data_IF_998262269207
#
_entry.id   IF_998262269207
#
_cell.length_a   1.000
_cell.length_b   1.000
_cell.length_c   1.000
_cell.angle_alpha   90.00
_cell.angle_beta   90.00
_cell.angle_gamma   90.00
#
_symmetry.space_group_name_H-M   'P 1'
#
loop_
_entity.id
_entity.type
_entity.pdbx_description
1 polymer ?
#
# COMPACT_ATOMS: atom_id res chain seq x y z
N UNK A 1 -10.42 -10.32 19.08
CA UNK A 1 -9.63 -8.93 18.69
C UNK A 1 -9.02 -9.64 17.45
N UNK A 2 -9.03 -9.05 16.05
CA UNK A 2 -8.19 -9.28 14.88
C UNK A 2 -6.84 -8.66 15.19
N UNK A 3 -5.70 -9.29 15.34
CA UNK A 3 -3.98 -8.49 15.19
C UNK A 3 -3.74 -8.94 13.92
N UNK A 4 -2.84 -7.77 13.36
CA UNK A 4 -2.22 -7.18 12.21
C UNK A 4 -1.11 -9.14 12.30
N UNK A 5 -1.03 -9.90 11.17
CA UNK A 5 -0.19 -10.71 10.97
C UNK A 5 0.25 -10.29 9.71
N UNK A 6 1.56 -10.71 10.20
CA UNK A 6 2.84 -10.29 8.81
C UNK A 6 4.24 -11.02 8.83
N UNK A 7 4.84 -11.28 7.83
CA UNK A 7 5.96 -12.22 7.74
C UNK A 7 6.83 -10.96 8.22
N UNK A 8 7.84 -10.18 9.73
CA UNK A 8 8.73 -10.09 10.11
C UNK A 8 9.98 -10.60 9.78
N UNK A 9 10.54 -11.64 8.94
CA UNK A 9 11.67 -12.41 8.93
C UNK A 9 12.48 -12.55 9.98
N UNK A 10 13.51 -11.97 9.69
CA UNK A 10 14.23 -11.60 10.83
C UNK A 10 14.73 -10.10 11.24
N UNK A 11 13.97 -9.35 10.75
CA UNK A 11 13.70 -7.63 11.32
C UNK A 11 13.18 -7.48 12.78
N UNK A 12 14.15 -7.38 13.47
CA UNK A 12 13.40 -6.98 15.01
C UNK A 12 12.97 -6.07 15.78
N UNK A 13 13.13 -4.76 14.83
CA UNK A 13 12.61 -3.34 14.90
C UNK A 13 11.04 -3.37 14.48
N UNK A 14 10.74 -3.85 13.18
CA UNK A 14 9.61 -4.30 12.25
C UNK A 14 8.53 -5.21 13.19
N UNK A 15 8.88 -6.43 13.98
CA UNK A 15 8.87 -7.17 14.69
C UNK A 15 8.28 -5.97 15.88
N UNK A 16 9.01 -5.21 16.43
CA UNK A 16 8.67 -4.69 17.82
C UNK A 16 7.27 -3.81 17.53
N UNK A 17 7.81 -3.09 16.58
CA UNK A 17 6.51 -1.96 15.80
C UNK A 17 5.79 -2.98 15.84
N UNK A 18 5.27 -4.03 15.20
CA UNK A 18 3.89 -4.67 14.96
C UNK A 18 3.59 -5.11 16.38
N UNK A 19 4.61 -5.29 17.08
CA UNK A 19 3.49 -6.05 18.18
C UNK A 19 3.16 -4.66 19.13
N UNK A 20 3.96 -3.56 19.13
CA UNK A 20 2.91 -2.17 19.80
C UNK A 20 2.27 -1.80 18.95
N UNK A 21 1.96 -2.03 17.81
CA UNK A 21 0.30 -1.57 17.02
C UNK A 21 -0.97 -2.50 17.50
N UNK A 22 -0.56 -3.75 17.49
CA UNK A 22 -1.11 -4.62 17.61
C UNK A 22 -2.15 -4.75 19.46
N UNK A 23 -0.68 -3.86 19.91
CA UNK A 23 -1.12 -3.94 21.73
C UNK A 23 -1.69 -2.54 22.11
N UNK A 24 -1.76 -1.69 21.23
CA UNK A 24 -2.15 -0.52 20.96
C UNK A 24 -4.12 -0.13 21.03
N UNK A 25 -4.64 -0.36 22.15
CA UNK A 25 -5.95 -0.06 22.18
C UNK A 25 -6.08 1.47 21.92
N UNK A 26 -6.01 2.05 21.79
CA UNK A 26 -6.21 3.64 21.59
C UNK A 26 -6.33 3.85 19.72
N UNK A 27 -5.17 3.02 19.11
CA UNK A 27 -5.60 3.02 17.85
C UNK A 27 -6.20 2.17 17.22
N UNK A 28 -6.23 1.28 17.92
CA UNK A 28 -7.07 -0.04 17.60
C UNK A 28 -8.72 0.92 17.60
N UNK A 29 -9.12 1.30 19.07
CA UNK A 29 -10.62 2.35 18.44
C UNK A 29 -10.51 3.33 17.71
N UNK A 30 -9.17 3.97 17.43
CA UNK A 30 -9.70 4.98 15.96
C UNK A 30 -9.92 4.83 14.61
N UNK A 31 -8.97 2.96 14.19
CA UNK A 31 -9.55 2.14 13.36
C UNK A 31 -11.25 1.74 13.37
N UNK A 32 -11.47 1.67 14.33
CA UNK A 32 -13.14 0.64 14.84
C UNK A 32 -14.05 2.03 14.32
N UNK A 33 -13.95 3.34 14.66
CA UNK A 33 -14.36 4.69 14.42
C UNK A 33 -13.92 5.06 12.70
N UNK A 34 -13.00 4.86 12.27
CA UNK A 34 -12.13 4.84 10.62
C UNK A 34 -13.96 3.61 10.38
N UNK A 35 -13.74 2.53 10.30
CA UNK A 35 -14.52 1.66 9.92
C UNK A 35 -16.05 2.25 9.53
N UNK A 36 -16.37 2.74 10.84
CA UNK A 36 -17.60 3.30 11.71
C UNK A 36 -18.24 4.17 10.37
N UNK A 37 -17.18 5.28 10.37
CA UNK A 37 -16.84 6.34 9.11
C UNK A 37 -17.62 5.74 7.89
N UNK A 38 -16.11 4.86 7.56
CA UNK A 38 -16.54 4.39 5.99
C UNK A 38 -17.28 3.45 5.22
N UNK A 39 -18.30 2.16 6.56
CA UNK A 39 -18.76 0.93 5.87
C UNK A 39 -20.41 1.81 5.90
N UNK A 40 -20.59 2.14 7.20
CA UNK A 40 -21.72 2.86 7.83
C UNK A 40 -22.13 3.84 7.15
N UNK A 41 -21.51 4.64 7.96
CA UNK A 41 -21.96 6.44 7.30
C UNK A 41 -21.55 6.35 5.77
N UNK A 42 -20.49 5.88 4.71
CA UNK A 42 -20.32 6.65 3.37
C UNK A 42 -20.09 5.29 2.60
N UNK A 43 -21.04 4.19 3.27
CA UNK A 43 -21.58 2.54 2.10
C UNK A 43 -19.84 2.49 1.44
N UNK A 44 -18.64 2.90 2.11
CA UNK A 44 -17.90 2.28 1.37
C UNK A 44 -16.99 1.02 1.94
N UNK A 45 -16.27 0.52 1.60
CA UNK A 45 -14.97 -0.77 1.87
C UNK A 45 -14.90 -0.93 2.75
N UNK A 46 -14.54 -1.75 3.80
CA UNK A 46 -13.89 -1.64 5.15
C UNK A 46 -12.64 -0.92 4.80
N UNK A 47 -11.99 -0.20 5.61
CA UNK A 47 -10.79 1.01 5.69
C UNK A 47 -10.91 1.00 7.57
N UNK A 48 -10.74 -0.10 7.98
CA UNK A 48 -10.24 -0.78 9.06
C UNK A 48 -8.82 -1.83 9.42
N UNK A 49 -9.30 -3.14 10.41
CA UNK A 49 -7.90 -3.64 10.93
C UNK A 49 -7.36 -4.43 9.60
N UNK A 50 -8.77 -5.14 8.64
CA UNK A 50 -8.61 -6.04 7.82
C UNK A 50 -7.37 -5.30 6.60
N UNK A 51 -8.45 -4.42 5.93
CA UNK A 51 -7.84 -3.16 4.90
C UNK A 51 -6.24 -3.12 5.51
N UNK A 52 -5.84 -2.68 6.69
CA UNK A 52 -4.64 -2.25 7.33
C UNK A 52 -3.43 -3.60 7.21
N UNK A 53 -3.98 -4.74 7.49
CA UNK A 53 -3.51 -5.91 7.67
C UNK A 53 -3.11 -6.36 5.81
N UNK A 54 -3.79 -6.19 5.34
CA UNK A 54 -3.65 -6.30 3.72
C UNK A 54 -3.02 -5.39 2.89
N UNK A 55 -2.99 -3.92 3.49
CA UNK A 55 -2.12 -3.15 3.01
C UNK A 55 -0.45 -3.18 3.00
N UNK A 56 -0.22 -3.32 4.58
CA UNK A 56 0.82 -3.74 4.99
C UNK A 56 1.59 -5.22 4.74
N UNK A 57 0.95 -6.45 4.61
CA UNK A 57 1.48 -7.86 3.82
C UNK A 57 1.67 -7.54 2.20
N UNK A 58 0.69 -6.56 1.47
CA UNK A 58 1.30 -6.06 -0.02
C UNK A 58 2.35 -5.50 0.14
N UNK A 59 2.53 -4.51 0.76
CA UNK A 59 3.25 -3.10 0.64
C UNK A 59 5.03 -4.05 1.13
N UNK A 60 4.83 -4.60 2.10
CA UNK A 60 5.76 -5.45 2.37
C UNK A 60 6.55 -6.43 1.60
N UNK A 61 5.83 -7.06 0.91
CA UNK A 61 5.67 -7.94 -0.15
C UNK A 61 6.53 -7.17 -1.77
N UNK A 62 5.83 -6.26 -1.88
CA UNK A 62 6.20 -5.00 -2.88
C UNK A 62 7.98 -4.31 -2.65
N UNK A 63 7.93 -4.21 -1.42
CA UNK A 63 9.31 -3.50 -1.39
C UNK A 63 10.56 -4.49 -1.27
N UNK A 64 10.13 -6.11 -0.68
CA UNK A 64 11.02 -7.16 -0.54
C UNK A 64 11.61 -7.76 -2.42
N UNK A 65 10.01 -7.46 -2.57
CA UNK A 65 10.36 -8.05 -4.25
C UNK A 65 11.47 -6.75 -5.26
N UNK A 66 11.41 -5.39 -4.49
CA UNK A 66 12.39 -4.65 -5.43
C UNK A 66 13.66 -4.84 -5.02
N UNK A 67 14.07 -4.76 -3.29
CA UNK A 67 15.26 -5.06 -2.95
C UNK A 67 15.81 -6.14 -3.36
N UNK A 68 14.93 -7.44 -3.69
CA UNK A 68 16.14 -8.31 -4.31
C UNK A 68 16.14 -8.46 -5.36
N UNK A 69 15.32 -7.30 -6.24
CA UNK A 69 15.66 -7.22 -7.71
C UNK A 69 16.90 -5.88 -7.55
N UNK A 70 17.56 -5.86 -7.04
CA UNK A 70 18.46 -4.50 -6.71
C UNK A 70 18.30 -3.02 -6.68
N UNK A 71 17.10 -2.83 -6.23
CA UNK A 71 16.48 -1.76 -6.14
C UNK A 71 16.43 -1.38 -4.97
N UNK A 72 17.18 0.40 -4.36
CA UNK A 72 17.57 0.81 -3.02
C UNK A 72 16.42 1.32 -2.67
N UNK A 73 15.89 1.61 -1.71
CA UNK A 73 14.94 2.13 -0.79
C UNK A 73 15.71 3.39 -0.59
N UNK A 74 14.63 4.50 -0.75
CA UNK A 74 15.16 5.67 -0.22
C UNK A 74 15.88 6.14 0.72
N UNK A 75 15.04 5.36 2.14
CA UNK A 75 15.92 5.43 3.24
C UNK A 75 17.04 5.57 3.24
N UNK A 76 17.70 4.13 2.47
CA UNK A 76 19.02 3.57 2.30
C UNK A 76 19.92 5.17 1.48
N UNK A 77 19.11 5.33 0.34
CA UNK A 77 20.12 5.67 -0.40
C UNK A 77 20.19 7.55 0.70
N UNK A 78 19.30 7.76 0.74
CA UNK A 78 19.63 9.38 1.18
C UNK A 78 19.78 9.41 2.65
N UNK A 79 19.56 8.73 3.67
CA UNK A 79 19.30 8.96 5.19
C UNK A 79 20.79 7.67 5.43
N UNK A 80 21.36 6.67 4.62
CA UNK A 80 22.22 5.32 4.91
C UNK A 80 22.02 4.70 6.29
N UNK A 81 20.66 4.76 6.33
CA UNK A 81 19.81 3.55 7.21
C UNK A 81 19.53 2.62 6.04
N UNK A 82 19.11 1.53 6.72
CA UNK A 82 19.03 0.21 6.35
C UNK A 82 17.41 -0.62 5.74
N UNK A 83 17.74 -1.58 4.59
CA UNK A 83 16.48 -2.18 4.40
C UNK A 83 14.95 -2.68 5.51
N UNK A 84 15.76 -2.70 6.79
CA UNK A 84 14.96 -3.28 7.84
C UNK A 84 14.09 -1.68 8.11
N UNK A 85 14.68 -0.68 7.72
CA UNK A 85 14.24 0.66 8.55
C UNK A 85 12.97 0.95 7.14
N UNK A 86 13.54 0.66 5.70
CA UNK A 86 12.58 0.72 4.71
C UNK A 86 11.41 -0.19 5.22
N UNK A 87 11.66 -1.45 5.67
CA UNK A 87 10.36 -2.32 6.14
C UNK A 87 9.56 -1.50 7.28
N UNK A 88 9.73 -0.99 8.27
CA UNK A 88 9.35 -0.20 9.21
C UNK A 88 8.51 1.31 8.63
N UNK A 89 8.82 1.99 7.71
CA UNK A 89 8.10 3.10 7.21
C UNK A 89 6.90 2.32 6.54
N UNK A 90 7.47 1.54 5.58
CA UNK A 90 6.17 0.79 4.51
C UNK A 90 4.80 0.06 5.76
N UNK A 91 5.51 -0.42 6.73
CA UNK A 91 4.55 -0.81 7.78
C UNK A 91 3.72 0.37 8.56
N UNK A 92 4.36 1.19 8.91
CA UNK A 92 3.97 2.52 9.73
C UNK A 92 2.99 3.20 8.73
N UNK A 93 3.42 3.68 7.68
CA UNK A 93 2.56 3.98 6.06
C UNK A 93 0.94 3.61 6.20
N UNK A 94 1.70 1.84 6.19
CA UNK A 94 0.22 1.32 5.66
C UNK A 94 -0.77 1.40 6.64
N UNK A 95 -0.38 1.39 7.87
CA UNK A 95 -1.14 0.95 8.83
C UNK A 95 -1.97 2.20 9.50
N UNK A 96 -1.15 3.58 9.31
CA UNK A 96 -1.57 5.20 9.55
C UNK A 96 -2.07 5.62 8.44
N UNK A 97 -2.08 5.48 7.09
CA UNK A 97 -2.23 6.28 6.07
C UNK A 97 -3.47 6.58 5.81
N UNK A 98 -4.95 5.87 6.30
CA UNK A 98 -6.09 6.74 7.12
C UNK A 98 -6.91 7.19 8.06
N UNK A 99 -5.78 7.35 8.75
CA UNK A 99 -6.37 7.80 10.15
C UNK A 99 -6.93 9.17 9.99
N UNK A 100 -6.71 9.94 9.05
CA UNK A 100 -7.55 11.10 8.55
C UNK A 100 -8.82 10.89 9.09
N UNK A 101 -9.63 9.89 8.21
CA UNK A 101 -11.03 9.34 7.93
C UNK A 101 -11.44 9.21 9.66
N UNK A 102 -10.82 9.09 10.57
CA UNK A 102 -11.40 9.62 11.78
C UNK A 102 -12.66 10.54 11.54
N UNK A 103 -12.28 12.03 11.09
CA UNK A 103 -12.57 12.91 10.57
C UNK A 103 -13.60 13.46 9.83
N UNK A 104 -12.92 13.30 8.94
CA UNK A 104 -13.74 13.35 6.81
C UNK A 104 -12.89 12.54 6.38
N UNK A 105 -13.71 12.09 5.04
CA UNK A 105 -13.22 11.43 3.47
C UNK A 105 -12.39 12.22 3.14
N UNK A 106 -13.00 13.39 2.80
CA UNK A 106 -12.19 14.73 2.08
C UNK A 106 -10.84 14.99 3.30
N UNK A 107 -9.96 15.20 2.07
CA UNK A 107 -8.27 15.43 2.95
C UNK A 107 -7.93 14.43 4.06
N UNK A 108 -8.76 13.33 3.73
CA UNK A 108 -8.47 12.32 5.22
C UNK A 108 -6.68 11.84 5.10
N UNK A 109 -5.66 12.17 4.20
CA UNK A 109 -4.62 12.15 3.94
C UNK A 109 -3.94 13.19 4.39
N UNK A 110 -4.24 14.62 4.69
CA UNK A 110 -4.28 15.61 5.58
C UNK A 110 -4.15 15.47 6.68
N UNK A 111 -5.31 14.96 6.92
CA UNK A 111 -5.01 15.14 8.72
C UNK A 111 -5.21 13.91 9.25
N UNK A 112 -4.30 12.52 8.29
CA UNK A 112 -3.77 11.46 8.82
C UNK A 112 -2.40 11.68 9.16
N UNK A 113 -1.58 12.97 8.49
CA UNK A 113 -0.28 13.03 9.00
C UNK A 113 -0.45 13.80 10.05
N UNK A 114 -1.32 14.43 10.61
CA UNK A 114 -1.14 14.86 11.94
C UNK A 114 -1.42 14.50 13.20
N UNK A 115 -2.15 13.66 13.04
CA UNK A 115 -2.31 12.25 13.65
C UNK A 115 -1.29 11.31 13.80
N UNK A 116 -0.95 10.72 12.57
CA UNK A 116 0.56 10.13 13.24
C UNK A 116 1.75 10.21 13.16
N UNK A 117 1.76 11.80 13.29
CA UNK A 117 2.89 12.84 13.74
C UNK A 117 2.77 12.40 15.54
N UNK A 118 2.26 12.18 16.15
CA UNK A 118 2.39 12.00 17.31
C UNK A 118 1.89 11.21 17.86
N UNK A 119 1.55 9.58 17.22
CA UNK A 119 1.73 8.17 17.28
C UNK A 119 2.83 7.47 17.22
N UNK A 120 3.58 7.95 15.90
CA UNK A 120 4.66 7.46 15.33
C UNK A 120 6.08 7.21 16.58
N UNK A 121 6.33 8.55 17.12
CA UNK A 121 7.50 8.57 17.84
C UNK A 121 7.25 7.72 18.88
N UNK A 122 5.88 7.50 19.73
CA UNK A 122 5.58 6.43 21.16
C UNK A 122 5.90 5.39 20.33
N UNK A 123 5.44 4.46 18.84
CA UNK A 123 5.50 3.32 18.46
C UNK A 123 7.10 3.06 18.13
N UNK A 124 7.82 3.92 17.45
CA UNK A 124 9.48 3.63 17.70
C UNK A 124 9.85 4.10 19.22
N UNK A 125 9.99 4.33 19.96
CA UNK A 125 10.48 4.76 21.24
C UNK A 125 11.33 3.28 21.65
N UNK A 126 12.73 3.73 22.11
CA UNK A 126 13.61 3.11 22.05
C UNK A 126 14.08 1.85 21.29
N UNK A 127 13.78 1.53 19.41
CA UNK A 127 14.14 1.65 18.94
C UNK A 127 15.54 2.01 17.83
N UNK A 128 15.36 3.42 17.63
CA UNK A 128 16.22 4.20 17.19
C UNK A 128 16.73 5.68 17.89
N UNK A 129 17.67 5.69 18.21
CA UNK A 129 18.27 7.27 18.50
C UNK A 129 17.26 8.14 17.76
N UNK A 130 17.14 9.84 18.30
CA UNK A 130 16.74 11.03 18.11
C UNK A 130 16.51 10.80 16.58
N UNK A 131 17.89 11.04 15.84
CA UNK A 131 18.05 11.38 14.99
C UNK A 131 17.22 10.26 13.97
N UNK A 132 17.47 9.01 13.85
CA UNK A 132 17.08 8.03 13.47
C UNK A 132 15.37 7.84 13.72
N UNK A 133 15.01 8.23 14.68
CA UNK A 133 13.42 8.45 14.93
C UNK A 133 12.70 9.18 14.23
N UNK A 134 13.44 11.12 14.46
CA UNK A 134 13.21 11.78 13.45
C UNK A 134 12.72 11.17 11.34
N UNK A 135 13.76 10.61 11.16
CA UNK A 135 14.19 10.58 9.65
C UNK A 135 12.75 9.44 9.50
N UNK A 136 12.83 7.99 10.18
CA UNK A 136 11.52 7.22 10.04
C UNK A 136 10.27 7.82 10.14
N UNK A 137 10.02 8.46 11.54
CA UNK A 137 9.02 9.34 11.16
C UNK A 137 8.62 10.18 10.29
N UNK A 138 9.33 11.18 9.86
CA UNK A 138 9.24 11.91 8.55
C UNK A 138 9.17 11.39 7.41
N UNK A 139 9.92 9.71 7.15
CA UNK A 139 9.96 8.82 5.93
C UNK A 139 8.32 8.39 5.92
N UNK A 140 7.86 8.19 7.09
CA UNK A 140 6.02 7.19 7.26
C UNK A 140 5.14 8.61 6.77
N UNK A 141 5.42 9.35 7.53
CA UNK A 141 4.66 10.45 7.24
C UNK A 141 4.61 11.07 5.74
N UNK A 142 5.52 11.36 4.93
CA UNK A 142 5.52 11.48 3.70
C UNK A 142 4.67 10.38 2.63
N UNK A 143 4.96 8.97 3.08
CA UNK A 143 3.88 7.43 2.58
C UNK A 143 2.49 7.80 3.21
N UNK A 144 2.00 8.36 4.16
CA UNK A 144 0.74 9.11 4.74
C UNK A 144 0.20 9.54 3.43
N UNK A 145 0.84 10.78 3.71
CA UNK A 145 0.21 12.09 2.41
C UNK A 145 0.53 11.73 1.22
N UNK A 146 1.28 11.17 0.87
CA UNK A 146 1.50 10.78 -0.93
C UNK A 146 0.79 9.29 -0.70
N UNK A 147 -0.41 8.77 -0.74
CA UNK A 147 -0.68 7.27 -1.10
C UNK A 147 -1.95 7.91 -1.84
N UNK A 148 -2.38 9.33 -2.04
CA UNK A 148 -3.41 9.19 -2.76
C UNK A 148 -2.87 9.92 -4.26
N UNK A 149 -3.64 9.82 -5.35
CA UNK A 149 -2.71 9.69 -6.54
C UNK A 149 -2.48 11.14 -6.74
N UNK A 150 -3.31 12.00 -6.54
CA UNK A 150 -3.02 13.15 -7.14
C UNK A 150 -1.58 14.16 -6.37
N UNK A 151 -1.18 13.46 -5.32
CA UNK A 151 0.36 13.80 -4.80
C UNK A 151 1.33 13.59 -5.27
N UNK A 152 2.52 14.56 -5.87
CA UNK A 152 3.47 13.70 -6.08
C UNK A 152 4.41 13.30 -5.13
N UNK A 153 4.63 11.93 -5.70
CA UNK A 153 6.11 10.88 -4.50
C UNK A 153 7.28 11.27 -4.93
N UNK A 154 8.14 11.32 -3.37
CA UNK A 154 9.60 11.36 -3.81
C UNK A 154 10.14 10.49 -3.10
N UNK A 155 9.70 8.90 -2.66
CA UNK A 155 10.17 7.97 -2.28
C UNK A 155 9.68 6.81 -2.59
N UNK A 156 10.92 5.77 -2.64
CA UNK A 156 10.70 4.20 -3.04
C UNK A 156 9.32 3.80 -2.09
N UNK A 157 9.37 4.09 -0.71
CA UNK A 157 8.62 3.91 0.15
C UNK A 157 7.00 3.59 -0.05
N UNK A 158 6.99 5.75 -0.21
CA UNK A 158 5.58 6.31 -0.88
C UNK A 158 5.18 5.58 -1.82
N UNK A 159 5.77 4.86 -2.94
CA UNK A 159 5.61 4.47 -4.26
C UNK A 159 4.37 2.88 -3.76
N UNK A 160 5.74 1.98 -2.68
CA UNK A 160 4.80 0.74 -2.42
C UNK A 160 4.05 0.52 -1.61
N UNK A 161 3.57 1.72 -0.91
CA UNK A 161 2.41 2.52 0.32
C UNK A 161 1.02 2.59 -0.69
N UNK A 162 1.22 3.22 -1.74
CA UNK A 162 0.20 4.02 -2.54
C UNK A 162 0.07 2.57 -3.34
N UNK A 163 0.70 1.64 -4.16
CA UNK A 163 0.41 0.76 -4.99
C UNK A 163 0.01 -0.42 -3.96
N UNK A 164 0.37 -0.52 -2.88
CA UNK A 164 -0.70 -1.55 -1.89
C UNK A 164 -1.66 -1.03 -1.73
N UNK A 165 -1.91 -0.18 -1.34
CA UNK A 165 -3.26 0.69 -0.98
C UNK A 165 -4.12 0.07 -1.84
N UNK A 166 -3.59 0.35 -3.42
CA UNK A 166 -4.98 0.47 -5.00
C UNK A 166 -4.99 -1.28 -4.40
N UNK A 167 -4.07 -2.07 -4.48
CA UNK A 167 -4.12 -3.85 -4.70
C UNK A 167 -5.29 -4.34 -3.83
N UNK A 168 -5.70 -3.66 -2.60
CA UNK A 168 -7.13 -3.87 -1.87
C UNK A 168 -8.64 -4.30 -2.33
N UNK A 169 -7.85 -4.52 -3.97
CA UNK A 169 -9.32 -4.33 -4.22
C UNK A 169 -10.25 -5.47 -4.90
N UNK A 170 -10.16 -7.09 -3.99
CA UNK A 170 -10.52 -8.15 -4.26
C UNK A 170 -12.47 -8.04 -3.99
N UNK A 171 -12.85 -9.09 -4.70
CA UNK A 171 -14.44 -8.68 -4.77
C UNK A 171 -15.47 -9.01 -3.47
N UNK A 172 -14.27 -9.77 -2.65
CA UNK A 172 -14.91 -9.74 -0.57
C UNK A 172 -14.94 -8.48 -0.21
N UNK A 173 -14.00 -6.96 -0.69
CA UNK A 173 -14.25 -6.00 -0.06
C UNK A 173 -15.26 -5.27 -0.65
N UNK A 174 -16.13 -5.53 -1.99
CA UNK A 174 -17.04 -4.32 -2.33
C UNK A 174 -18.59 -5.49 -1.87
N UNK A 175 -18.17 -6.38 -1.84
CA UNK A 175 -19.46 -7.34 -1.34
C UNK A 175 -20.61 -6.53 -0.36
N UNK A 176 -19.70 -6.09 0.63
CA UNK A 176 -21.18 -5.29 2.12
C UNK A 176 -21.42 -3.72 0.89
N UNK A 177 -20.87 -3.07 0.62
CA UNK A 177 -21.19 -2.10 0.12
C UNK A 177 -22.15 -2.68 -0.74
N UNK A 178 -21.99 -3.51 -1.91
CA UNK A 178 -23.00 -3.76 -2.97
C UNK A 178 -24.19 -4.14 -2.37
N UNK A 179 -24.10 -4.97 -1.51
CA UNK A 179 -25.47 -5.53 -0.82
C UNK A 179 -26.29 -4.54 0.00
N UNK A 180 -25.60 -3.55 0.44
CA UNK A 180 -25.98 -2.28 0.94
C UNK A 180 -26.44 -1.40 0.06
N UNK A 181 -27.07 -1.73 -1.20
CA UNK A 181 -27.40 -1.01 -2.06
C UNK A 181 -26.58 -0.01 -2.85
N UNK A 182 -25.26 0.15 -2.70
CA UNK A 182 -24.54 1.11 -3.74
C UNK A 182 -24.37 -0.01 -4.78
N UNK A 183 -25.44 0.19 -5.61
CA UNK A 183 -25.23 -0.58 -7.23
C UNK A 183 -23.93 0.53 -8.02
N UNK A 184 -23.23 1.20 -7.60
CA UNK A 184 -22.35 1.91 -9.16
C UNK A 184 -21.56 0.78 -10.10
N UNK A 185 -20.43 1.54 -10.67
CA UNK A 185 -19.87 1.00 -11.78
C UNK A 185 -18.43 0.47 -11.03
N UNK A 186 -17.97 1.26 -9.58
CA UNK A 186 -16.91 0.95 -9.10
C UNK A 186 -17.45 -0.70 -8.54
N UNK A 187 -18.33 -0.33 -7.73
CA UNK A 187 -18.88 -1.94 -7.12
C UNK A 187 -18.94 -2.87 -7.74
N UNK A 188 -19.53 -2.99 -8.95
CA UNK A 188 -20.17 -3.90 -9.80
C UNK A 188 -18.32 -4.33 -10.59
N UNK A 189 -17.62 -3.58 -10.89
CA UNK A 189 -16.38 -4.01 -11.35
C UNK A 189 -15.32 -4.53 -10.23
N UNK A 190 -15.59 -4.26 -9.00
CA UNK A 190 -15.05 -4.58 -7.93
C UNK A 190 -15.17 -5.94 -7.48
N UNK A 191 -16.78 -6.19 -7.50
CA UNK A 191 -17.36 -7.55 -7.60
C UNK A 191 -16.88 -8.40 -8.55
N UNK A 192 -16.18 -7.56 -9.97
CA UNK A 192 -15.74 -8.71 -11.21
C UNK A 192 -13.96 -9.33 -10.12
N UNK A 193 -13.06 -9.07 -9.48
CA UNK A 193 -12.13 -9.05 -8.83
C UNK A 193 -11.73 -10.74 -8.00
N UNK A 194 -11.87 -11.47 -9.21
CA UNK A 194 -11.64 -12.69 -8.25
C UNK A 194 -10.43 -12.56 -7.12
N UNK A 195 -9.11 -12.60 -7.70
CA UNK A 195 -7.94 -13.12 -6.94
C UNK A 195 -7.02 -11.50 -7.77
N UNK A 196 -6.05 -11.24 -6.53
CA UNK A 196 -5.16 -10.33 -6.72
C UNK A 196 -3.53 -10.78 -6.20
N UNK A 197 -2.98 -11.36 -7.09
CA UNK A 197 -1.25 -12.17 -6.67
C UNK A 197 -0.30 -11.34 -6.82
N UNK A 198 0.65 -10.99 -6.68
CA UNK A 198 1.94 -10.41 -6.70
C UNK A 198 3.02 -11.39 -6.86
N UNK A 199 3.87 -11.30 -8.10
CA UNK A 199 4.73 -11.86 -8.35
C UNK A 199 5.87 -11.95 -8.54
N UNK A 200 7.07 -12.20 -8.85
CA UNK A 200 8.22 -12.02 -9.22
C UNK A 200 8.31 -12.56 -10.73
N UNK A 201 9.69 -11.70 -11.24
CA UNK A 201 9.46 -12.04 -12.65
C UNK A 201 11.37 -11.52 -12.74
N UNK A 202 11.98 -11.86 -14.11
CA UNK A 202 13.07 -11.63 -14.64
C UNK A 202 12.85 -10.29 -15.04
N UNK A 203 12.16 -9.78 -15.59
CA UNK A 203 12.01 -8.59 -16.93
C UNK A 203 11.33 -7.80 -15.57
N UNK A 204 10.51 -7.61 -14.71
CA UNK A 204 9.77 -6.49 -13.77
C UNK A 204 10.42 -7.26 -12.23
N UNK A 205 10.79 -6.64 -11.24
CA UNK A 205 10.82 -6.73 -9.94
C UNK A 205 9.48 -7.63 -9.22
N UNK A 206 8.49 -6.57 -9.90
CA UNK A 206 6.97 -6.77 -9.26
C UNK A 206 5.67 -6.68 -10.48
N UNK A 207 5.17 -8.35 -10.82
CA UNK A 207 4.44 -8.37 -11.30
C UNK A 207 3.14 -8.47 -10.54
N UNK A 208 2.07 -8.16 -10.84
CA UNK A 208 0.41 -7.27 -10.35
C UNK A 208 -0.49 -8.85 -11.71
N UNK A 209 -0.71 -9.89 -11.04
CA UNK A 209 -1.70 -10.99 -12.21
C UNK A 209 -3.16 -10.48 -10.99
N UNK A 210 -3.58 -10.27 -12.08
CA UNK A 210 -5.10 -9.98 -11.62
C UNK A 210 -6.03 -10.75 -12.29
N UNK A 211 -6.70 -11.63 -11.43
CA UNK A 211 -7.85 -12.51 -11.60
C UNK A 211 -9.43 -12.67 -11.81
N UNK A 212 -10.12 -12.03 -13.35
CA UNK A 212 -11.33 -11.24 -13.20
C UNK A 212 -12.69 -12.73 -13.80
N UNK A 213 -13.19 -12.28 -13.00
CA UNK A 213 -14.69 -13.08 -13.67
C UNK A 213 -15.07 -13.03 -15.12
N UNK A 214 -15.01 -11.82 -15.54
CA UNK A 214 -15.52 -11.21 -16.43
C UNK A 214 -15.07 -9.83 -16.86
N UNK A 215 -14.92 -9.00 -17.99
CA UNK A 215 -14.48 -7.90 -19.03
C UNK A 215 -14.95 -6.82 -17.69
N UNK A 216 -15.78 -6.58 -17.05
CA UNK A 216 -16.18 -5.36 -16.16
C UNK A 216 -15.32 -4.95 -15.34
N UNK A 217 -14.36 -6.34 -14.65
CA UNK A 217 -13.15 -5.34 -13.46
C UNK A 217 -12.12 -4.87 -14.27
N UNK A 218 -11.63 -4.75 -15.23
CA UNK A 218 -11.12 -4.41 -16.42
C UNK A 218 -11.24 -2.57 -15.99
N UNK A 219 -12.09 -2.57 -15.46
CA UNK A 219 -12.54 -0.61 -15.03
C UNK A 219 -11.59 -0.16 -13.72
N UNK A 220 -11.68 -1.11 -12.42
CA UNK A 220 -10.51 -1.13 -11.73
C UNK A 220 -9.32 -1.05 -12.06
N UNK A 221 -8.51 -2.03 -13.03
CA UNK A 221 -7.54 -2.05 -13.11
C UNK A 221 -6.85 -0.76 -14.20
N UNK A 222 -7.88 -0.55 -15.11
CA UNK A 222 -7.24 0.84 -15.85
C UNK A 222 -8.07 2.44 -15.15
N UNK A 223 -8.65 2.51 -13.68
CA UNK A 223 -9.00 3.65 -13.90
C UNK A 223 -8.62 3.79 -12.16
N UNK A 224 -8.60 2.98 -11.45
CA UNK A 224 -7.58 3.00 -9.90
C UNK A 224 -6.03 2.88 -9.79
N UNK A 225 -5.82 0.91 -10.36
CA UNK A 225 -4.43 0.86 -10.12
C UNK A 225 -3.60 1.47 -10.76
N UNK A 226 -4.06 1.70 -12.04
CA UNK A 226 -3.36 2.36 -13.26
C UNK A 226 -2.57 3.79 -12.56
N UNK A 227 -3.45 4.96 -12.19
CA UNK A 227 -3.63 5.69 -12.11
C UNK A 227 -2.89 6.00 -10.50
N UNK A 228 -3.19 4.72 -9.46
CA UNK A 228 -2.07 4.75 -8.46
C UNK A 228 -0.61 4.18 -8.37
N UNK A 229 -0.36 3.85 -10.11
CA UNK A 229 0.99 3.28 -10.25
C UNK A 229 2.06 4.34 -11.16
N UNK A 230 0.90 4.89 -11.88
CA UNK A 230 1.44 6.12 -12.36
C UNK A 230 2.01 7.36 -11.74
N UNK A 231 3.08 8.10 -11.90
CA UNK A 231 3.93 8.86 -11.68
C UNK A 231 4.50 8.16 -10.11
N UNK A 232 4.19 7.45 -9.84
CA UNK A 232 5.35 6.57 -8.98
C UNK A 232 6.66 6.39 -8.94
N UNK A 233 7.96 6.25 -7.90
CA UNK A 233 8.99 6.22 -8.07
C UNK A 233 8.82 4.76 -8.12
N UNK A 234 8.20 3.50 -8.27
CA UNK A 234 8.06 2.32 -8.80
C UNK A 234 7.56 2.31 -9.84
N UNK A 235 7.25 3.22 -10.65
CA UNK A 235 6.28 2.84 -11.60
C UNK A 235 6.86 2.04 -12.54
N UNK A 236 8.28 2.02 -13.06
CA UNK A 236 8.99 1.35 -13.99
C UNK A 236 8.99 0.17 -13.81
N UNK A 237 8.87 -0.40 -12.43
CA UNK A 237 9.54 -1.52 -11.91
C UNK A 237 7.71 -2.99 -11.83
N UNK A 238 6.39 -2.14 -12.23
CA UNK A 238 5.72 -3.28 -12.33
C UNK A 238 5.30 -3.34 -13.44
N UNK A 239 5.01 -4.43 -13.43
CA UNK A 239 3.91 -4.92 -14.98
C UNK A 239 2.53 -5.44 -14.10
N UNK A 240 1.19 -5.12 -14.98
CA UNK A 240 0.15 -5.39 -14.52
C UNK A 240 -0.20 -6.37 -15.67
N UNK A 241 -0.98 -7.45 -14.92
CA UNK A 241 -1.29 -8.44 -16.00
C UNK A 241 -2.75 -9.09 -15.58
N UNK A 242 -3.49 -8.17 -16.32
CA UNK A 242 -5.31 -8.73 -16.24
C UNK A 242 -5.76 -10.08 -17.23
N UNK A 243 -6.47 -10.77 -16.21
CA UNK A 243 -6.60 -11.88 -16.92
C UNK A 243 -8.37 -12.27 -17.06
N UNK A 244 -9.41 -12.53 -17.59
CA UNK A 244 -10.40 -13.03 -17.32
C UNK A 244 -10.27 -14.84 -17.24
N UNK A 245 -10.62 -15.70 -16.28
CA UNK A 245 -10.87 -16.88 -15.84
C UNK A 245 -11.83 -17.03 -15.94
N UNK A 246 -12.55 -18.03 -16.84
CA UNK A 246 -13.64 -18.69 -17.07
C UNK A 246 -13.27 -20.47 -16.94
N UNK A 247 -14.09 -21.12 -16.64
CA UNK A 247 -13.82 -22.26 -16.39
C UNK A 247 -12.93 -23.13 -17.14
N UNK A 248 -13.08 -23.42 -18.11
CA UNK A 248 -12.82 -23.63 -19.18
C UNK A 248 -11.01 -22.80 -20.02
N UNK A 249 -10.90 -21.98 -19.66
CA UNK A 249 -10.12 -21.06 -20.87
C UNK A 249 -9.72 -19.78 -19.62
N UNK A 250 -8.59 -19.31 -19.50
CA UNK A 250 -7.85 -17.93 -19.61
C UNK A 250 -7.73 -17.18 -20.87
N UNK A 251 -8.23 -16.23 -20.39
CA UNK A 251 -7.79 -15.06 -21.87
C UNK A 251 -7.35 -13.79 -21.30
N UNK A 252 -6.16 -13.68 -21.57
CA UNK A 252 -5.17 -12.22 -20.99
C UNK A 252 -6.37 -11.29 -22.06
N UNK A 253 -6.91 -10.25 -21.29
CA UNK A 253 -7.25 -9.17 -21.35
C UNK A 253 -6.39 -7.70 -22.07
N UNK A 254 -5.24 -7.66 -20.79
CA UNK A 254 -4.60 -6.78 -20.89
C UNK A 254 -3.63 -7.25 -20.00
N UNK A 255 -2.11 -6.74 -21.39
CA UNK A 255 -1.13 -6.55 -20.38
C UNK A 255 -0.09 -5.68 -20.45
N UNK A 256 0.16 -4.61 -19.49
CA UNK A 256 1.09 -3.65 -20.01
C UNK A 256 2.01 -3.58 -18.86
N UNK A 257 3.11 -2.77 -19.37
CA UNK A 257 3.92 -2.32 -18.48
C UNK A 257 4.25 -0.94 -18.17
N UNK A 258 4.30 -0.74 -16.89
CA UNK A 258 4.03 0.88 -16.50
C UNK A 258 5.79 1.49 -16.64
N UNK A 259 6.34 2.53 -17.04
CA UNK A 259 7.23 2.82 -17.33
C UNK A 259 8.05 1.96 -18.28
N UNK A 260 9.36 2.92 -19.05
CA UNK A 260 9.84 2.39 -19.77
C UNK A 260 11.03 1.01 -19.14
N UNK A 261 12.14 0.48 -19.75
CA UNK A 261 12.72 -0.27 -18.77
C UNK A 261 14.41 0.76 -19.00
N UNK A 262 14.23 1.97 -18.34
CA UNK A 262 15.12 2.67 -17.87
C UNK A 262 16.46 1.77 -17.94
N UNK A 263 17.18 1.84 -18.76
CA UNK A 263 18.66 0.83 -18.71
C UNK A 263 19.65 2.17 -19.23
N UNK A 264 19.11 2.83 -18.75
CA UNK A 264 20.21 4.36 -18.68
C UNK A 264 20.67 4.89 -17.01
N UNK A 265 21.56 4.27 -15.93
CA UNK A 265 22.45 4.62 -15.13
C UNK A 265 22.95 6.21 -15.62
N UNK A 266 22.58 7.40 -15.18
CA UNK A 266 23.71 8.40 -15.64
C UNK A 266 24.75 8.30 -14.50
N UNK A 267 25.89 7.59 -14.83
CA UNK A 267 27.12 8.16 -14.42
C UNK A 267 27.12 9.64 -14.10
N UNK A 268 26.92 9.52 -12.89
CA UNK A 268 27.28 11.11 -12.24
C UNK A 268 29.11 10.44 -12.19
N UNK A 269 29.42 11.11 -12.51
CA UNK A 269 31.49 11.23 -12.14
C UNK A 269 31.36 12.38 -11.55
N UNK A 270 31.59 12.59 -9.73
CA UNK A 270 31.74 13.46 -9.30
C UNK A 270 33.18 13.80 -8.78
N UNK A 271 33.61 14.68 -9.97
CA UNK A 271 34.88 15.23 -9.29
C UNK A 271 35.21 15.55 -8.16
#
# INVERSE_FOLDING_TARGET
>A
MITINLPYNSNQKLKTVLDRVNGDEYLQSLWDCINTNAVRRLGLSDHGRVHFAIVSNIGLKILRNLIEAGVEPSIVTDHKLTNDDAEVVVFLGSVLHDLGMVAHRENHQIFSVSLAAQIIPGLLTGIYGEKERAIVTAEALHTIYAHESEIPQFTIEAGVVRVADALDMKEGRARIPFTAGKKDIHALSAMSIRDVKIRKSKQKPVIVEISMYNESGIFQVDQLLKKKILGTKIEGFIEVVAQVENQQRKTVLTRYTLGAPDTSSPKVSIE
#
